data_IF_562864572265
#
_entry.id   IF_562864572265
#
_cell.length_a   1.000
_cell.length_b   1.000
_cell.length_c   1.000
_cell.angle_alpha   90.00
_cell.angle_beta   90.00
_cell.angle_gamma   90.00
#
_symmetry.space_group_name_H-M   'P 1'
#
loop_
_entity.id
_entity.type
_entity.pdbx_description
1 polymer ?
#
# COMPACT_ATOMS: atom_id res chain seq x y z
N UNK A 1 23.20 -25.06 -17.21
CA UNK A 1 23.81 -25.79 -19.29
C UNK A 1 23.83 -24.18 -19.43
N UNK A 2 24.90 -23.97 -20.51
CA UNK A 2 25.20 -22.87 -21.02
C UNK A 2 24.24 -22.48 -22.11
N UNK A 3 23.22 -23.28 -22.70
CA UNK A 3 22.66 -23.60 -23.38
C UNK A 3 20.84 -23.27 -23.30
N UNK A 4 20.01 -22.67 -24.04
CA UNK A 4 18.74 -22.85 -23.62
C UNK A 4 18.31 -24.42 -23.37
N UNK A 5 17.35 -24.72 -22.70
CA UNK A 5 16.65 -25.62 -23.06
C UNK A 5 15.04 -25.57 -23.30
N UNK A 6 14.70 -26.40 -24.15
CA UNK A 6 13.27 -26.02 -24.75
C UNK A 6 12.56 -27.94 -25.28
N UNK A 7 11.45 -27.55 -24.73
CA UNK A 7 10.40 -28.94 -25.01
C UNK A 7 8.83 -28.71 -25.05
N UNK A 8 8.10 -30.15 -26.08
CA UNK A 8 6.85 -29.45 -26.45
C UNK A 8 6.02 -30.04 -25.31
N UNK A 9 6.63 -30.41 -24.24
CA UNK A 9 6.04 -30.74 -22.83
C UNK A 9 6.44 -30.27 -21.54
N UNK A 10 6.41 -31.20 -20.90
CA UNK A 10 6.73 -30.93 -19.24
C UNK A 10 8.71 -31.33 -19.47
N UNK A 11 8.81 -29.96 -18.07
CA UNK A 11 10.06 -30.06 -18.44
C UNK A 11 10.28 -30.32 -16.83
N UNK A 12 11.09 -31.18 -16.49
CA UNK A 12 11.31 -31.66 -14.51
C UNK A 12 13.33 -31.40 -14.72
N UNK A 13 13.16 -30.74 -13.26
CA UNK A 13 15.05 -30.76 -12.82
C UNK A 13 14.65 -31.60 -11.43
N UNK A 14 14.98 -32.90 -11.60
CA UNK A 14 15.00 -33.33 -10.37
C UNK A 14 16.14 -32.84 -8.68
N UNK A 15 17.29 -32.36 -9.43
CA UNK A 15 18.34 -31.70 -8.68
C UNK A 15 18.63 -29.94 -8.52
N UNK A 16 19.77 -30.22 -8.36
CA UNK A 16 20.14 -28.11 -8.41
C UNK A 16 20.23 -28.00 -9.95
N UNK A 17 19.32 -26.56 -10.39
CA UNK A 17 20.23 -26.42 -11.77
C UNK A 17 20.27 -25.07 -12.03
N UNK A 18 21.08 -24.62 -12.89
CA UNK A 18 21.85 -23.88 -13.21
C UNK A 18 21.65 -23.15 -15.15
N UNK A 19 20.92 -23.13 -15.13
CA UNK A 19 20.26 -22.73 -16.66
C UNK A 19 20.13 -20.92 -17.35
N UNK A 20 20.81 -21.44 -18.22
CA UNK A 20 20.59 -19.97 -18.97
C UNK A 20 19.26 -19.66 -19.66
N UNK A 21 18.36 -20.65 -20.09
CA UNK A 21 16.86 -20.15 -20.22
C UNK A 21 16.11 -21.30 -20.70
N UNK A 22 14.72 -21.52 -19.98
CA UNK A 22 13.64 -22.88 -20.47
C UNK A 22 12.81 -22.18 -20.61
N UNK A 23 12.55 -23.15 -21.68
CA UNK A 23 11.02 -23.43 -22.41
C UNK A 23 10.01 -24.09 -22.53
N UNK A 24 9.47 -24.47 -22.19
CA UNK A 24 7.76 -25.77 -22.20
C UNK A 24 7.10 -25.07 -23.56
N UNK A 25 6.55 -25.62 -24.55
CA UNK A 25 5.60 -25.07 -25.35
C UNK A 25 4.26 -25.33 -25.23
N UNK A 26 4.02 -26.30 -24.11
CA UNK A 26 2.63 -27.35 -24.40
C UNK A 26 2.28 -27.79 -22.88
N UNK A 27 3.60 -27.87 -21.67
CA UNK A 27 3.90 -28.26 -20.51
C UNK A 27 4.02 -27.62 -19.10
N UNK A 28 4.21 -28.22 -18.22
CA UNK A 28 4.70 -27.24 -16.74
C UNK A 28 6.39 -27.30 -17.00
N UNK A 29 7.17 -26.62 -16.45
CA UNK A 29 8.31 -26.19 -15.71
C UNK A 29 8.43 -26.62 -13.99
N UNK A 30 9.08 -27.79 -13.69
CA UNK A 30 9.39 -28.00 -12.60
C UNK A 30 10.83 -28.20 -11.78
N UNK A 31 11.11 -27.67 -11.01
CA UNK A 31 12.74 -27.68 -10.15
C UNK A 31 12.65 -28.12 -8.74
N UNK A 32 12.68 -29.02 -8.60
CA UNK A 32 12.70 -29.75 -7.30
C UNK A 32 13.63 -29.56 -6.28
N UNK A 33 15.40 -28.94 -6.89
CA UNK A 33 16.07 -27.93 -6.09
C UNK A 33 16.20 -27.10 -6.28
N UNK A 34 17.45 -26.60 -6.08
CA UNK A 34 17.61 -24.85 -5.63
C UNK A 34 17.58 -24.47 -7.25
N UNK A 35 17.15 -23.53 -7.96
CA UNK A 35 17.44 -22.90 -9.17
C UNK A 35 17.92 -21.78 -9.49
N UNK A 36 18.54 -21.76 -10.72
CA UNK A 36 19.86 -20.49 -11.12
C UNK A 36 19.03 -20.45 -12.38
N UNK A 37 18.45 -19.53 -12.93
CA UNK A 37 18.28 -18.93 -14.28
C UNK A 37 18.09 -17.46 -15.02
N UNK A 38 19.72 -17.30 -15.67
CA UNK A 38 20.42 -16.21 -16.21
C UNK A 38 19.70 -15.60 -17.66
N UNK A 39 18.45 -16.60 -17.77
CA UNK A 39 17.79 -15.82 -18.65
C UNK A 39 16.29 -16.58 -18.25
N UNK A 40 15.61 -15.76 -20.21
CA UNK A 40 13.88 -16.29 -19.44
C UNK A 40 13.73 -17.65 -19.39
N UNK A 41 12.42 -18.10 -18.16
CA UNK A 41 11.79 -19.23 -17.82
C UNK A 41 10.44 -19.23 -18.67
N UNK A 42 9.70 -20.04 -19.66
CA UNK A 42 8.76 -20.01 -20.35
C UNK A 42 8.06 -21.10 -20.01
N UNK A 43 6.76 -21.39 -19.72
CA UNK A 43 6.07 -22.05 -19.78
C UNK A 43 4.54 -22.43 -20.50
N UNK A 44 3.99 -22.73 -21.10
CA UNK A 44 2.44 -22.81 -21.30
C UNK A 44 1.93 -23.25 -20.06
N UNK A 45 2.10 -23.94 -19.05
CA UNK A 45 1.63 -24.30 -17.93
C UNK A 45 1.93 -23.84 -16.61
N UNK A 46 1.74 -24.29 -15.66
CA UNK A 46 2.48 -24.13 -14.36
C UNK A 46 3.83 -23.93 -14.47
N UNK A 47 4.80 -23.05 -13.43
CA UNK A 47 6.01 -23.41 -13.31
C UNK A 47 6.35 -22.98 -11.81
N UNK A 48 6.97 -24.23 -11.20
CA UNK A 48 7.11 -24.48 -9.40
C UNK A 48 8.49 -24.58 -9.23
N UNK A 49 9.15 -23.80 -8.54
CA UNK A 49 10.18 -24.20 -7.49
C UNK A 49 10.03 -24.51 -6.25
N UNK A 50 10.42 -25.78 -6.40
CA UNK A 50 10.23 -26.63 -4.46
C UNK A 50 11.39 -25.96 -3.74
N UNK A 51 12.52 -25.23 -4.04
CA UNK A 51 13.08 -24.42 -3.02
C UNK A 51 13.94 -23.48 -3.64
N UNK A 52 14.55 -22.44 -3.36
CA UNK A 52 15.44 -21.05 -3.74
C UNK A 52 15.50 -21.13 -5.09
N UNK A 53 14.76 -19.78 -5.84
CA UNK A 53 14.97 -19.58 -7.65
C UNK A 53 16.01 -18.35 -6.56
N UNK A 54 17.05 -17.98 -8.17
CA UNK A 54 17.72 -17.16 -8.52
C UNK A 54 17.10 -17.06 -10.10
N UNK A 55 16.09 -16.11 -10.23
CA UNK A 55 15.37 -15.64 -11.34
C UNK A 55 15.52 -14.43 -11.96
N UNK A 56 15.56 -14.52 -13.41
CA UNK A 56 15.80 -13.20 -14.13
C UNK A 56 13.87 -13.06 -14.57
N UNK A 57 13.74 -13.38 -15.77
CA UNK A 57 11.97 -13.52 -16.65
C UNK A 57 11.90 -14.72 -16.53
N UNK A 58 10.20 -14.56 -16.09
CA UNK A 58 9.49 -15.92 -15.50
C UNK A 58 7.92 -15.55 -16.22
N UNK A 59 7.85 -16.42 -17.43
CA UNK A 59 6.07 -16.14 -18.14
C UNK A 59 5.24 -17.44 -17.93
N UNK A 60 4.56 -18.05 -17.13
CA UNK A 60 3.35 -18.74 -17.58
C UNK A 60 2.24 -18.16 -18.00
N UNK A 61 1.89 -18.90 -19.62
CA UNK A 61 0.84 -18.35 -20.44
C UNK A 61 -1.01 -18.61 -19.76
N UNK A 62 -0.92 -19.80 -19.41
CA UNK A 62 -2.21 -20.18 -19.27
C UNK A 62 -2.09 -20.69 -17.38
N UNK A 63 -0.76 -20.99 -16.80
CA UNK A 63 -1.00 -21.96 -15.87
C UNK A 63 -0.38 -20.56 -14.47
N UNK A 64 0.01 -21.09 -13.23
CA UNK A 64 0.62 -20.84 -11.97
C UNK A 64 1.74 -20.49 -11.87
N UNK A 65 2.32 -19.04 -10.86
CA UNK A 65 3.84 -19.51 -10.91
C UNK A 65 4.02 -19.67 -9.20
N UNK A 66 4.48 -20.85 -8.73
CA UNK A 66 4.90 -21.04 -6.96
C UNK A 66 6.81 -21.10 -7.26
N UNK A 67 7.24 -20.43 -5.67
CA UNK A 67 8.22 -21.10 -5.49
C UNK A 67 8.27 -20.85 -3.71
N UNK A 68 8.86 -22.17 -3.53
CA UNK A 68 8.66 -22.68 -2.15
C UNK A 68 9.64 -21.99 -1.43
N UNK A 69 11.02 -22.02 -1.46
CA UNK A 69 12.02 -21.62 -1.11
C UNK A 69 12.24 -19.33 -1.14
N UNK A 70 13.16 -19.13 -1.12
CA UNK A 70 13.78 -17.86 -1.17
C UNK A 70 13.94 -17.53 -2.63
N UNK A 71 13.54 -15.94 -2.73
CA UNK A 71 13.23 -15.59 -4.33
C UNK A 71 14.26 -14.68 -4.09
N UNK A 72 15.02 -14.53 -5.56
CA UNK A 72 15.70 -13.67 -5.62
C UNK A 72 15.72 -13.26 -7.48
N UNK A 73 14.73 -12.04 -7.85
CA UNK A 73 14.44 -11.47 -8.92
C UNK A 73 14.77 -10.57 -9.33
N UNK A 74 15.48 -10.38 -10.44
CA UNK A 74 15.88 -9.74 -11.61
C UNK A 74 15.46 -9.09 -12.72
N UNK A 75 14.40 -9.69 -12.95
CA UNK A 75 13.30 -9.27 -14.63
C UNK A 75 11.84 -9.76 -13.87
N UNK A 76 11.13 -9.70 -14.68
CA UNK A 76 9.15 -9.33 -14.41
C UNK A 76 9.07 -10.92 -14.25
N UNK A 77 8.40 -11.20 -13.82
CA UNK A 77 7.40 -12.40 -13.61
C UNK A 77 5.82 -11.93 -13.59
N UNK A 78 5.36 -13.13 -14.85
CA UNK A 78 4.25 -13.21 -15.43
C UNK A 78 3.76 -13.93 -15.20
N UNK A 79 2.25 -14.42 -15.02
CA UNK A 79 1.49 -15.58 -14.65
C UNK A 79 -0.27 -15.12 -15.44
N UNK A 80 -0.85 -16.23 -16.09
CA UNK A 80 -2.10 -16.27 -16.50
C UNK A 80 -3.41 -16.62 -15.13
N UNK A 81 -2.43 -17.09 -14.15
CA UNK A 81 -3.28 -17.26 -12.84
C UNK A 81 -1.94 -16.59 -11.85
N UNK A 82 -2.59 -16.91 -10.29
CA UNK A 82 -1.78 -16.60 -9.18
C UNK A 82 -0.59 -16.72 -9.24
N UNK A 83 0.40 -16.15 -8.08
CA UNK A 83 1.52 -16.59 -7.75
C UNK A 83 2.03 -16.15 -6.53
N UNK A 84 2.69 -17.67 -6.11
CA UNK A 84 2.81 -17.31 -4.18
C UNK A 84 4.22 -17.75 -3.98
N UNK A 85 4.74 -16.64 -3.23
CA UNK A 85 6.26 -16.99 -3.01
C UNK A 85 6.29 -17.16 -1.50
N UNK A 86 6.51 -18.06 -0.71
CA UNK A 86 6.23 -18.98 0.26
C UNK A 86 7.79 -18.37 1.18
N UNK A 87 8.60 -17.87 0.29
CA UNK A 87 10.04 -17.99 1.06
C UNK A 87 10.16 -16.13 0.98
N UNK A 88 11.31 -15.73 1.81
CA UNK A 88 11.82 -14.54 1.60
C UNK A 88 11.86 -14.20 0.21
N UNK A 89 11.71 -12.76 -1.03
CA UNK A 89 11.66 -12.31 -1.61
C UNK A 89 12.56 -11.18 -2.24
N UNK A 90 13.68 -11.14 -2.70
CA UNK A 90 14.28 -10.05 -2.79
C UNK A 90 14.30 -9.59 -4.31
N UNK A 91 14.23 -8.11 -4.22
CA UNK A 91 14.87 -7.17 -5.56
C UNK A 91 15.96 -7.36 -6.25
N UNK A 92 17.03 -7.49 -7.25
CA UNK A 92 17.82 -7.30 -7.68
C UNK A 92 17.74 -5.93 -8.77
N UNK A 93 16.70 -5.65 -9.17
CA UNK A 93 16.15 -4.88 -9.93
C UNK A 93 14.87 -4.53 -10.04
N UNK A 94 14.56 -3.15 -10.69
CA UNK A 94 13.11 -3.23 -10.94
C UNK A 94 12.15 -4.21 -11.27
N UNK A 95 10.86 -4.55 -11.07
CA UNK A 95 10.63 -6.03 -11.11
C UNK A 95 9.18 -5.46 -11.19
N UNK A 96 8.51 -6.52 -12.25
CA UNK A 96 7.31 -5.83 -12.43
C UNK A 96 6.09 -7.96 -12.36
N UNK A 97 5.20 -7.15 -11.55
CA UNK A 97 4.35 -8.85 -11.26
C UNK A 97 3.52 -8.87 -11.68
N UNK A 98 2.67 -9.85 -12.68
CA UNK A 98 1.62 -9.60 -13.73
C UNK A 98 0.95 -10.84 -13.27
N UNK A 99 -0.27 -11.03 -12.79
CA UNK A 99 -1.49 -12.30 -12.83
C UNK A 99 -2.33 -11.96 -13.24
N UNK A 100 -2.70 -11.04 -14.22
CA UNK A 100 -4.04 -10.62 -14.91
C UNK A 100 -5.09 -10.08 -13.64
N UNK A 101 -5.74 -10.30 -13.41
CA UNK A 101 -7.34 -10.05 -12.19
C UNK A 101 -6.72 -11.08 -11.10
N UNK A 102 -5.39 -11.83 -11.05
CA UNK A 102 -5.51 -13.01 -9.80
C UNK A 102 -4.63 -12.63 -8.52
N UNK A 103 -4.66 -12.81 -7.79
CA UNK A 103 -3.72 -12.72 -6.79
C UNK A 103 -2.25 -13.02 -6.49
N UNK A 104 -1.47 -12.21 -6.63
CA UNK A 104 0.19 -12.32 -6.07
C UNK A 104 0.11 -12.18 -4.59
N UNK A 105 0.47 -13.72 -3.89
CA UNK A 105 0.46 -13.71 -2.44
C UNK A 105 2.14 -13.92 -2.17
N UNK A 106 2.83 -12.74 -1.04
CA UNK A 106 4.14 -13.32 -0.57
C UNK A 106 3.89 -13.26 0.80
N UNK A 107 4.19 -14.98 1.41
CA UNK A 107 3.72 -15.03 2.81
C UNK A 107 5.49 -14.75 3.36
N UNK A 108 6.53 -14.94 2.68
CA UNK A 108 7.38 -14.41 3.41
C UNK A 108 7.54 -12.61 3.30
N UNK A 109 9.08 -12.10 3.70
CA UNK A 109 9.43 -11.32 3.81
C UNK A 109 9.66 -10.67 2.46
N UNK A 110 9.05 -9.25 1.59
CA UNK A 110 9.95 -8.38 0.46
C UNK A 110 10.92 -7.10 0.91
N UNK A 111 11.79 -7.55 0.03
CA UNK A 111 13.03 -6.33 0.24
C UNK A 111 13.79 -6.18 -0.58
N UNK A 112 14.42 -4.92 -0.58
CA UNK A 112 15.56 -4.78 -2.07
C UNK A 112 15.38 -2.92 -2.05
N UNK A 113 16.54 -2.70 -2.88
CA UNK A 113 16.25 -1.19 -3.14
C UNK A 113 15.88 -0.83 -4.45
N UNK A 114 15.18 -1.43 -4.91
CA UNK A 114 14.56 -1.48 -6.19
C UNK A 114 12.92 -1.16 -6.25
N UNK A 115 12.34 -0.84 -7.52
CA UNK A 115 10.66 -0.53 -7.53
C UNK A 115 10.03 -1.89 -7.70
N UNK A 116 9.07 -2.16 -6.91
CA UNK A 116 8.26 -3.71 -7.03
C UNK A 116 7.39 -2.49 -7.83
N UNK A 117 6.34 -3.00 -8.98
CA UNK A 117 4.84 -3.18 -9.64
C UNK A 117 4.50 -4.24 -9.27
N UNK A 118 2.95 -4.35 -9.20
CA UNK A 118 1.92 -5.39 -8.64
C UNK A 118 0.98 -4.87 -10.02
N UNK A 119 0.93 -5.37 -11.03
CA UNK A 119 -0.41 -5.22 -12.47
C UNK A 119 0.30 -4.67 -13.10
N UNK A 120 -0.30 -3.89 -14.03
CA UNK A 120 0.07 -3.26 -15.32
C UNK A 120 -1.17 -2.37 -15.46
N UNK A 121 -1.22 -1.36 -16.49
CA UNK A 121 -2.39 -0.65 -16.88
C UNK A 121 -3.31 -1.82 -17.36
N UNK A 122 -3.39 -2.64 -17.54
CA UNK A 122 -4.48 -3.67 -18.30
C UNK A 122 -4.82 -4.86 -17.35
N UNK A 123 -4.07 -4.94 -16.48
CA UNK A 123 -3.51 -5.98 -15.43
C UNK A 123 -4.21 -5.32 -14.09
N UNK A 124 -5.22 -5.58 -13.34
CA UNK A 124 -5.71 -5.03 -11.98
C UNK A 124 -5.30 -6.23 -10.88
N UNK A 125 -3.69 -6.42 -10.85
CA UNK A 125 -3.61 -7.50 -10.06
C UNK A 125 -3.51 -7.84 -8.84
N UNK A 126 -3.99 -8.17 -7.92
CA UNK A 126 -3.84 -8.36 -6.67
C UNK A 126 -2.79 -8.77 -5.41
N UNK A 127 -2.56 -7.72 -4.41
CA UNK A 127 -1.50 -8.52 -3.57
C UNK A 127 -1.94 -8.42 -2.38
N UNK A 128 -1.24 -9.79 -1.48
CA UNK A 128 -1.31 -9.59 0.12
C UNK A 128 0.35 -10.56 0.33
N UNK A 129 0.56 -9.38 1.34
CA UNK A 129 1.78 -9.52 1.77
C UNK A 129 1.09 -9.40 3.22
N UNK A 130 1.93 -11.17 3.35
CA UNK A 130 1.99 -11.53 4.83
C UNK A 130 2.67 -11.24 6.03
N UNK A 131 3.75 -11.01 5.54
CA UNK A 131 5.27 -10.34 6.14
C UNK A 131 5.66 -8.59 5.79
N UNK A 132 6.47 -8.64 6.19
CA UNK A 132 6.63 -7.32 5.97
C UNK A 132 7.73 -6.76 4.76
N UNK A 133 7.34 -5.74 4.13
CA UNK A 133 7.59 -5.18 3.08
C UNK A 133 9.17 -3.95 3.24
N UNK A 134 9.84 -3.93 3.07
CA UNK A 134 11.07 -2.98 2.78
C UNK A 134 11.73 -3.27 4.57
N UNK A 135 11.58 -4.46 5.42
CA UNK A 135 11.92 -4.72 6.86
C UNK A 135 13.23 -4.18 6.79
N UNK A 136 13.96 -4.69 6.32
CA UNK A 136 15.42 -4.74 6.10
C UNK A 136 16.20 -3.74 4.45
N UNK A 137 15.69 -4.23 3.98
CA UNK A 137 16.32 -3.19 3.10
C UNK A 137 15.00 -2.56 2.04
N UNK A 138 14.68 -1.38 2.37
CA UNK A 138 13.20 -0.44 2.06
C UNK A 138 13.63 -0.66 0.59
N UNK A 139 11.81 -0.36 -0.18
CA UNK A 139 12.16 -0.92 -1.55
C UNK A 139 12.12 0.76 -1.59
N UNK A 140 12.57 1.15 -3.15
CA UNK A 140 12.35 2.19 -3.16
C UNK A 140 11.36 3.18 -4.00
N UNK A 141 9.90 2.31 -4.68
CA UNK A 141 8.82 2.55 -4.44
C UNK A 141 8.40 1.36 -4.50
N UNK A 142 6.41 1.05 -4.38
CA UNK A 142 5.71 0.10 -4.29
C UNK A 142 4.51 0.94 -5.29
N UNK A 143 4.10 0.22 -6.05
CA UNK A 143 2.64 0.33 -7.15
C UNK A 143 2.17 -1.21 -7.19
N UNK A 144 0.72 -0.80 -6.89
CA UNK A 144 0.20 -2.18 -6.67
C UNK A 144 -1.17 -1.58 -7.39
N UNK A 145 -1.74 -1.94 -8.88
CA UNK A 145 -2.46 -1.61 -9.66
C UNK A 145 -3.90 -1.89 -9.63
N UNK A 146 -4.44 -3.26 -8.66
CA UNK A 146 -5.20 -3.73 -7.88
C UNK A 146 -5.34 -3.45 -6.27
N UNK A 147 -6.30 -4.33 -5.86
CA UNK A 147 -6.73 -4.23 -4.14
C UNK A 147 -4.87 -4.72 -3.13
N UNK A 148 -4.90 -3.90 -2.33
CA UNK A 148 -3.66 -4.52 -1.43
C UNK A 148 -4.17 -4.76 -0.18
N UNK A 149 -3.62 -5.78 0.48
CA UNK A 149 -3.75 -6.09 1.71
C UNK A 149 -2.63 -6.51 2.30
N UNK A 150 -1.74 -5.61 3.39
CA UNK A 150 -0.28 -5.92 4.11
C UNK A 150 -1.45 -6.07 5.83
N UNK A 151 -0.48 -7.29 6.02
CA UNK A 151 -0.82 -7.82 7.65
C UNK A 151 0.37 -7.08 8.74
N UNK A 152 1.11 -6.94 7.84
CA UNK A 152 2.65 -6.16 8.65
C UNK A 152 3.01 -4.63 7.90
N UNK A 153 3.84 -3.84 8.18
CA UNK A 153 4.07 -3.38 7.88
C UNK A 153 5.04 -3.13 6.47
N UNK A 154 4.38 -2.18 5.36
CA UNK A 154 4.82 -1.94 4.32
C UNK A 154 5.91 -0.32 4.22
N UNK A 155 7.36 -0.37 3.68
CA UNK A 155 8.23 0.53 3.99
C UNK A 155 8.75 1.02 2.54
N UNK A 156 8.90 2.17 1.94
CA UNK A 156 9.67 2.55 0.96
C UNK A 156 10.26 3.43 1.12
N UNK A 157 11.27 4.22 0.16
CA UNK A 157 12.35 5.10 0.54
C UNK A 157 11.32 6.46 -0.88
N UNK A 158 10.70 5.72 -1.57
CA UNK A 158 10.06 6.76 -2.27
C UNK A 158 8.73 6.33 -2.53
N UNK A 159 8.01 6.48 -3.83
CA UNK A 159 6.10 6.44 -3.54
C UNK A 159 5.83 5.46 -2.83
N UNK A 160 4.90 5.19 -2.22
CA UNK A 160 3.23 3.84 -2.29
C UNK A 160 2.24 4.30 -2.92
N UNK A 161 1.92 3.60 -4.18
CA UNK A 161 0.33 3.91 -4.58
C UNK A 161 -0.09 2.66 -4.75
N UNK A 162 -1.27 2.33 -4.39
CA UNK A 162 -2.49 1.56 -4.53
C UNK A 162 -3.94 2.36 -5.29
N UNK A 163 -4.03 1.45 -6.77
CA UNK A 163 -5.28 1.67 -7.17
C UNK A 163 -6.33 1.10 -6.69
N UNK A 164 -6.86 -0.15 -6.36
CA UNK A 164 -7.74 -0.52 -5.97
C UNK A 164 -7.80 -0.12 -3.96
N UNK A 165 -9.00 -1.24 -3.25
CA UNK A 165 -9.20 -0.99 -2.63
C UNK A 165 -7.70 -1.89 -1.47
N UNK A 166 -7.25 -0.84 -0.49
CA UNK A 166 -5.88 -1.24 0.86
C UNK A 166 -6.15 -1.54 2.06
N UNK A 167 -6.01 -2.55 2.42
CA UNK A 167 -6.65 -2.96 4.02
C UNK A 167 -5.12 -2.61 4.07
N UNK A 168 -4.47 -2.19 5.30
CA UNK A 168 -3.25 -2.46 5.37
C UNK A 168 -3.30 -2.08 7.18
N UNK A 169 -1.44 -2.38 7.95
CA UNK A 169 -1.70 -2.21 9.41
C UNK A 169 -0.89 -0.93 9.45
N UNK A 170 0.24 -0.94 8.74
CA UNK A 170 1.32 0.34 8.99
C UNK A 170 1.82 0.59 7.49
N UNK A 171 1.53 1.86 6.95
CA UNK A 171 2.26 1.97 5.63
C UNK A 171 3.30 3.33 5.86
N UNK A 172 4.62 2.94 5.47
CA UNK A 172 5.56 4.57 5.03
C UNK A 172 6.79 4.89 4.04
N UNK A 173 6.69 5.74 3.68
CA UNK A 173 7.34 6.71 3.05
C UNK A 173 8.49 7.55 3.17
N UNK A 174 9.56 6.90 3.50
CA UNK A 174 10.81 8.35 4.34
C UNK A 174 11.14 9.14 3.14
N UNK A 175 10.82 8.97 1.93
CA UNK A 175 11.29 10.41 0.56
C UNK A 175 10.06 10.49 -0.14
N UNK A 176 8.82 9.71 -0.42
CA UNK A 176 7.94 9.75 -1.05
C UNK A 176 6.61 10.40 -0.57
N UNK A 177 5.51 10.21 -1.54
CA UNK A 177 3.86 10.64 -1.11
C UNK A 177 3.09 9.07 -1.14
N UNK A 178 2.57 9.01 -0.43
CA UNK A 178 1.49 7.91 -0.41
C UNK A 178 0.07 8.19 -0.71
N UNK A 179 -0.66 7.35 -1.99
CA UNK A 179 -1.89 6.91 -2.50
C UNK A 179 -2.33 6.19 -2.57
N UNK A 180 -4.05 6.19 -2.23
CA UNK A 180 -4.72 5.37 -2.02
C UNK A 180 -5.80 5.64 -3.22
N UNK A 181 -6.11 4.95 -4.23
CA UNK A 181 -7.30 5.68 -5.52
C UNK A 181 -8.11 5.15 -5.37
N UNK A 182 -8.21 3.73 -4.46
CA UNK A 182 -9.69 3.00 -3.83
C UNK A 182 -9.74 3.37 -2.54
N UNK A 183 -11.14 2.91 -1.95
CA UNK A 183 -11.02 2.54 -0.67
C UNK A 183 -9.56 2.28 0.57
N UNK A 184 -9.35 2.77 1.62
CA UNK A 184 -8.21 2.66 2.46
C UNK A 184 -9.00 2.23 3.81
N UNK A 185 -8.78 1.28 4.39
CA UNK A 185 -8.28 0.86 5.85
C UNK A 185 -7.15 0.35 6.45
N UNK A 186 -6.64 1.80 7.15
CA UNK A 186 -5.71 1.56 7.88
C UNK A 186 -5.68 1.20 9.40
N UNK A 187 -5.02 0.05 10.03
CA UNK A 187 -5.57 -0.33 11.62
C UNK A 187 -3.86 0.51 12.41
N UNK A 188 -2.99 0.82 11.35
CA UNK A 188 -2.25 1.23 12.25
C UNK A 188 -1.56 2.67 11.42
N UNK A 189 -0.44 3.06 12.01
CA UNK A 189 0.05 4.23 11.19
C UNK A 189 -0.02 4.53 9.66
N UNK A 190 -0.49 5.27 9.11
CA UNK A 190 0.57 5.57 8.18
C UNK A 190 1.31 7.02 7.76
N UNK A 191 2.76 7.04 7.35
CA UNK A 191 3.89 8.28 7.37
C UNK A 191 4.49 8.32 5.99
N UNK A 192 4.16 9.11 5.38
CA UNK A 192 5.13 9.86 4.24
C UNK A 192 5.69 11.33 4.83
N UNK A 193 6.60 11.34 3.67
CA UNK A 193 7.55 12.51 3.46
C UNK A 193 6.91 13.40 2.83
N UNK A 194 5.87 13.30 1.70
CA UNK A 194 5.28 14.04 1.20
C UNK A 194 3.53 13.75 1.00
N UNK A 195 3.11 14.14 0.38
CA UNK A 195 1.58 14.35 0.24
C UNK A 195 0.90 12.38 1.04
N UNK A 196 -0.01 12.58 1.53
CA UNK A 196 -1.04 11.39 1.47
C UNK A 196 -2.58 11.80 1.05
N UNK A 197 -2.88 10.74 -0.13
CA UNK A 197 -4.04 11.46 -0.70
C UNK A 197 -4.71 9.69 -0.33
N UNK A 198 -6.24 10.00 -0.16
CA UNK A 198 -7.42 8.73 -0.40
C UNK A 198 -8.45 9.42 -1.25
N UNK A 199 -8.32 8.72 -2.45
CA UNK A 199 -9.53 9.30 -3.92
C UNK A 199 -10.51 8.67 -2.93
N UNK A 200 -10.95 7.73 -2.82
CA UNK A 200 -12.18 7.56 -1.58
C UNK A 200 -12.37 7.50 0.06
N UNK A 201 -13.11 6.42 -0.02
CA UNK A 201 -13.59 6.60 1.78
C UNK A 201 -12.18 5.63 2.51
N UNK A 202 -11.76 6.49 3.66
CA UNK A 202 -10.41 5.84 4.82
C UNK A 202 -11.22 6.05 5.75
N UNK A 203 -11.10 4.92 6.64
CA UNK A 203 -10.92 4.16 7.53
C UNK A 203 -9.04 4.25 8.25
N UNK A 204 -9.04 5.32 9.04
CA UNK A 204 -7.05 5.63 9.19
C UNK A 204 -7.42 5.67 10.99
N UNK A 205 -6.10 4.89 11.19
CA UNK A 205 -5.63 5.24 12.53
C UNK A 205 -5.16 6.67 13.13
N UNK A 206 -3.62 6.23 12.78
CA UNK A 206 -2.54 7.51 12.73
C UNK A 206 -2.07 8.25 11.29
N UNK A 207 -2.50 9.59 11.05
CA UNK A 207 -1.89 9.65 9.58
C UNK A 207 -0.78 10.67 9.88
N UNK A 208 0.50 11.13 9.07
CA UNK A 208 1.25 11.90 9.65
C UNK A 208 1.96 11.89 8.30
N UNK A 209 1.89 13.18 7.64
CA UNK A 209 2.51 13.58 6.54
C UNK A 209 3.75 15.06 6.87
N UNK A 210 5.04 14.71 6.43
CA UNK A 210 5.79 15.57 7.51
C UNK A 210 6.41 16.43 6.46
N UNK A 211 6.20 17.36 5.40
CA UNK A 211 6.16 17.81 4.56
C UNK A 211 4.95 17.84 3.80
N UNK A 212 3.95 17.22 3.21
CA UNK A 212 3.12 17.08 2.64
C UNK A 212 1.95 17.75 3.61
N UNK A 213 0.40 17.60 2.41
CA UNK A 213 -1.03 17.59 2.65
C UNK A 213 -1.38 16.58 3.20
N UNK A 214 -2.41 16.34 3.62
CA UNK A 214 -3.53 15.25 3.88
C UNK A 214 -4.85 15.41 2.68
N UNK A 215 -5.18 14.48 2.06
CA UNK A 215 -6.48 15.12 1.41
C UNK A 215 -7.31 13.57 1.43
N UNK A 216 -8.87 13.80 1.73
CA UNK A 216 -9.69 12.63 1.81
C UNK A 216 -10.89 13.07 0.81
N UNK A 217 -10.99 12.25 -0.20
CA UNK A 217 -12.44 12.52 -1.41
C UNK A 217 -13.56 12.20 -0.82
N UNK A 218 -13.50 11.08 -0.94
CA UNK A 218 -14.68 10.45 0.21
C UNK A 218 -14.73 10.40 1.50
N UNK A 219 -15.90 9.69 2.29
CA UNK A 219 -15.65 9.74 3.98
C UNK A 219 -14.70 9.34 4.25
N UNK A 220 -14.64 10.51 5.86
CA UNK A 220 -13.31 9.83 6.80
C UNK A 220 -13.69 9.06 8.28
N UNK A 221 -13.46 8.06 8.60
CA UNK A 221 -13.74 7.32 9.43
C UNK A 221 -12.33 7.67 10.84
N UNK A 222 -12.30 8.19 11.81
CA UNK A 222 -10.61 8.34 12.26
C UNK A 222 -10.78 8.18 13.52
N UNK A 223 -9.83 7.73 13.59
CA UNK A 223 -9.74 6.31 15.53
C UNK A 223 -8.70 6.84 15.80
N UNK A 224 -7.73 7.73 15.33
CA UNK A 224 -6.18 8.87 15.91
C UNK A 224 -6.11 10.19 15.16
N UNK A 225 -4.93 10.63 15.45
CA UNK A 225 -4.33 11.59 15.56
C UNK A 225 -4.14 11.82 13.72
N UNK A 226 -4.53 13.33 12.76
CA UNK A 226 -3.89 13.61 11.66
C UNK A 226 -2.79 14.49 11.93
N UNK A 227 -1.51 14.26 11.36
CA UNK A 227 -0.89 15.54 11.57
C UNK A 227 -0.18 15.73 9.99
N UNK A 228 -0.24 17.12 9.36
CA UNK A 228 0.71 17.47 8.36
C UNK A 228 1.60 19.05 8.46
N UNK A 229 2.55 18.75 7.31
CA UNK A 229 3.10 20.24 7.53
C UNK A 229 2.17 21.26 6.80
N UNK A 230 1.95 21.00 5.47
CA UNK A 230 0.50 21.67 5.13
C UNK A 230 -1.06 21.78 5.44
N UNK A 231 -1.93 22.10 4.29
CA UNK A 231 -2.97 22.15 4.95
C UNK A 231 -4.15 20.68 4.41
N UNK A 232 -5.06 20.36 5.23
CA UNK A 232 -5.58 19.27 5.20
C UNK A 232 -6.98 19.44 4.56
N UNK A 233 -7.64 18.77 3.82
CA UNK A 233 -8.78 18.78 3.34
C UNK A 233 -9.50 17.33 3.04
N UNK A 234 -11.19 17.39 3.56
CA UNK A 234 -11.62 16.34 4.21
C UNK A 234 -13.29 16.33 3.43
N UNK A 235 -12.94 16.42 1.98
CA UNK A 235 -14.02 16.26 0.93
C UNK A 235 -15.77 15.84 1.34
N UNK A 236 -15.68 14.31 1.93
CA UNK A 236 -16.86 13.88 2.36
C UNK A 236 -17.00 13.93 3.91
N UNK A 237 -18.18 13.73 4.64
CA UNK A 237 -18.18 13.50 5.68
C UNK A 237 -17.54 13.19 6.95
N UNK A 238 -17.02 13.32 8.04
CA UNK A 238 -15.72 13.65 8.59
C UNK A 238 -16.57 12.43 10.06
N UNK A 239 -16.07 11.42 10.51
CA UNK A 239 -16.93 10.70 11.45
C UNK A 239 -15.58 10.38 12.82
N UNK A 240 -15.78 11.18 13.75
CA UNK A 240 -14.97 10.50 14.97
C UNK A 240 -15.29 9.35 15.82
N UNK A 241 -14.49 8.59 15.33
CA UNK A 241 -14.52 7.29 16.43
C UNK A 241 -13.15 7.54 17.94
N UNK A 242 -12.80 8.38 17.96
CA UNK A 242 -12.32 8.24 19.42
C UNK A 242 -11.65 9.66 18.96
N UNK A 243 -11.22 10.55 20.63
CA UNK A 243 -10.49 11.72 20.24
C UNK A 243 -9.41 12.17 19.31
N UNK A 244 -9.79 13.17 18.99
CA UNK A 244 -8.59 13.07 17.38
C UNK A 244 -8.02 14.77 17.71
N UNK A 245 -7.05 14.58 17.47
CA UNK A 245 -5.99 15.94 17.16
C UNK A 245 -5.72 15.90 15.90
N UNK A 246 -6.21 17.16 15.05
CA UNK A 246 -5.84 17.67 13.85
C UNK A 246 -4.73 18.49 14.02
N UNK A 247 -3.66 19.01 13.16
CA UNK A 247 -2.03 19.35 13.30
C UNK A 247 -1.80 19.52 12.11
N UNK A 248 -2.16 20.47 11.26
CA UNK A 248 -1.82 21.47 10.27
C UNK A 248 -0.46 22.48 10.15
N UNK A 249 0.28 22.54 10.90
CA UNK A 249 1.40 23.89 11.26
C UNK A 249 1.47 24.99 10.78
N UNK A 250 0.18 25.68 11.74
CA UNK A 250 0.00 26.81 10.65
C UNK A 250 -0.70 27.54 9.51
N UNK A 251 -0.92 25.89 8.66
CA UNK A 251 -1.91 26.03 7.44
C UNK A 251 -3.70 25.56 8.22
N UNK A 252 -4.35 25.15 6.82
CA UNK A 252 -5.93 26.08 7.43
C UNK A 252 -6.40 23.73 7.35
N UNK A 253 -7.40 23.69 8.10
CA UNK A 253 -8.17 22.38 8.03
C UNK A 253 -9.33 22.56 7.00
N UNK A 254 -9.76 21.92 6.14
CA UNK A 254 -11.12 22.43 5.66
C UNK A 254 -11.86 20.92 5.40
N UNK A 255 -12.99 21.21 6.33
CA UNK A 255 -14.36 20.13 6.01
C UNK A 255 -15.13 20.75 5.42
N UNK A 256 -15.29 20.11 4.31
CA UNK A 256 -16.34 20.20 3.11
C UNK A 256 -17.50 19.69 3.45
N UNK A 257 -17.80 18.63 4.30
CA UNK A 257 -19.05 17.99 4.87
C UNK A 257 -18.94 17.82 6.14
N UNK A 258 -20.31 16.88 6.49
CA UNK A 258 -20.70 16.88 7.90
C UNK A 258 -19.03 16.67 8.81
N UNK A 259 -19.27 17.09 10.32
CA UNK A 259 -18.04 16.35 11.25
C UNK A 259 -18.96 16.05 11.94
N UNK A 260 -18.80 14.69 12.63
CA UNK A 260 -19.82 13.93 13.51
C UNK A 260 -19.15 12.84 14.57
N UNK A 261 -19.23 12.24 15.48
CA UNK A 261 -19.19 11.75 16.64
C UNK A 261 -19.08 12.11 18.38
N UNK A 262 -19.14 11.20 19.11
CA UNK A 262 -19.43 11.91 20.23
C UNK A 262 -18.03 11.67 21.36
N UNK A 263 -17.05 12.25 20.51
CA UNK A 263 -15.58 12.59 21.24
C UNK A 263 -15.41 13.57 20.80
N UNK A 264 -14.01 14.11 21.62
CA UNK A 264 -13.14 15.35 21.78
C UNK A 264 -12.56 15.64 19.98
N UNK A 265 -12.74 16.79 19.81
CA UNK A 265 -12.11 17.24 18.44
C UNK A 265 -10.75 18.86 18.78
N UNK A 266 -10.19 17.99 18.85
CA UNK A 266 -8.59 19.16 18.88
C UNK A 266 -8.09 19.59 17.48
N UNK A 267 -8.06 20.41 17.34
CA UNK A 267 -7.56 21.37 16.14
C UNK A 267 -6.59 22.34 16.69
N UNK A 268 -5.40 21.83 16.02
CA UNK A 268 -4.12 22.70 16.26
C UNK A 268 -3.35 22.06 17.87
N UNK A 269 -2.27 22.95 17.89
CA UNK A 269 -1.77 23.20 19.92
C UNK A 269 -0.92 23.61 20.20
N UNK A 270 -0.55 24.43 21.27
CA UNK A 270 0.26 25.50 21.49
C UNK A 270 1.53 25.92 20.60
N UNK A 271 2.03 24.98 20.23
CA UNK A 271 3.31 24.85 18.90
C UNK A 271 2.87 25.03 17.74
N UNK A 272 1.66 24.56 17.15
CA UNK A 272 1.25 25.16 16.03
C UNK A 272 -0.21 25.11 15.84
N UNK A 273 -0.62 26.77 16.10
CA UNK A 273 -1.73 27.30 15.16
C UNK A 273 -2.35 26.37 13.92
N UNK A 274 -3.44 26.08 13.64
CA UNK A 274 -4.08 25.15 12.96
C UNK A 274 -5.33 26.28 12.55
N UNK A 275 -5.34 26.83 11.46
CA UNK A 275 -6.87 27.22 11.18
C UNK A 275 -8.02 26.26 10.70
N UNK A 276 -9.07 26.32 10.91
CA UNK A 276 -10.42 25.42 10.49
C UNK A 276 -11.60 26.55 10.13
N UNK A 277 -11.78 25.72 8.76
CA UNK A 277 -12.94 25.94 8.13
C UNK A 277 -14.06 24.61 7.61
N UNK A 278 -15.18 24.90 8.71
CA UNK A 278 -16.75 24.12 8.45
C UNK A 278 -17.77 24.60 7.38
N UNK A 279 -17.78 23.82 6.36
CA UNK A 279 -18.73 24.27 5.04
C UNK A 279 -19.90 24.00 5.63
N UNK A 280 -19.77 22.78 6.40
CA UNK A 280 -21.53 21.61 6.72
C UNK A 280 -21.55 21.94 8.26
N UNK A 281 -22.45 21.60 8.67
CA UNK A 281 -22.73 20.92 10.39
C UNK A 281 -21.47 20.63 10.64
N UNK A 282 -21.52 20.72 12.07
CA UNK A 282 -20.39 20.00 12.59
C UNK A 282 -21.09 19.63 14.03
N UNK A 283 -21.49 18.48 14.65
CA UNK A 283 -22.36 17.33 15.34
C UNK A 283 -23.35 17.61 15.12
N UNK A 284 -23.96 17.60 13.98
CA UNK A 284 -25.86 17.64 13.80
C UNK A 284 -26.46 16.18 14.12
N UNK A 285 -25.47 15.02 14.05
CA UNK A 285 -26.13 13.76 13.77
C UNK A 285 -25.26 13.11 15.48
N UNK A 286 -24.32 12.86 15.53
CA UNK A 286 -23.94 12.59 16.53
C UNK A 286 -23.08 13.72 17.16
N UNK A 287 -23.42 14.77 18.68
CA UNK A 287 -22.91 15.57 19.16
C UNK A 287 -21.46 15.25 19.83
N UNK A 288 -20.48 16.38 19.21
CA UNK A 288 -19.17 16.24 19.24
C UNK A 288 -19.19 16.18 20.81
N UNK A 289 -18.39 15.99 21.74
CA UNK A 289 -18.37 15.58 23.15
C UNK A 289 -17.27 17.44 23.58
N UNK A 290 -16.25 17.78 22.81
CA UNK A 290 -15.83 19.02 23.36
C UNK A 290 -15.31 19.37 21.76
N UNK A 291 -14.73 20.63 21.49
CA UNK A 291 -14.04 21.39 20.12
C UNK A 291 -13.24 22.18 21.01
N UNK A 292 -12.15 21.86 20.56
CA UNK A 292 -10.59 22.90 20.78
C UNK A 292 -10.17 23.27 19.33
N UNK A 293 -9.99 24.51 19.28
CA UNK A 293 -9.22 25.14 17.84
C UNK A 293 -8.17 26.36 18.82
N UNK A 294 -7.05 25.96 18.30
CA UNK A 294 -6.00 26.87 18.42
C UNK A 294 -5.44 27.37 17.00
N UNK A 295 -6.46 28.36 16.92
CA UNK A 295 -6.34 29.09 15.70
C UNK A 295 -7.61 29.67 15.01
N UNK A 296 -7.94 30.28 13.85
CA UNK A 296 -9.01 30.74 13.36
C UNK A 296 -9.59 29.44 12.96
N UNK A 297 -11.34 30.13 13.57
CA UNK A 297 -12.31 29.03 13.41
C UNK A 297 -12.79 30.18 12.07
N UNK A 298 -13.43 29.03 10.56
CA UNK A 298 -14.26 29.85 10.09
C UNK A 298 -15.80 28.61 10.08
N UNK A 299 -16.98 29.03 10.65
CA UNK A 299 -18.47 27.76 10.37
C UNK A 299 -19.59 28.67 9.11
N UNK A 300 -19.45 27.43 8.59
CA UNK A 300 -20.68 28.46 7.69
C UNK A 300 -22.22 28.09 8.08
N UNK A 301 -21.84 27.02 9.17
CA UNK A 301 -22.99 26.06 9.52
C UNK A 301 -23.15 25.90 11.01
N UNK A 302 -24.40 25.56 11.06
CA UNK A 302 -23.86 24.71 13.19
C UNK A 302 -22.78 24.46 13.80
N UNK A 303 -22.57 24.56 14.88
CA UNK A 303 -21.38 23.79 15.65
C UNK A 303 -22.26 23.43 16.41
N UNK A 304 -22.69 22.39 17.51
CA UNK A 304 -23.31 21.92 18.41
C UNK A 304 -21.40 20.58 19.03
N UNK A 305 -21.73 21.20 20.35
CA UNK A 305 -21.43 20.69 21.09
C UNK A 305 -21.92 19.57 22.78
N UNK A 306 -21.32 18.77 23.44
CA UNK A 306 -22.14 18.41 24.25
C UNK A 306 -21.37 19.36 25.54
N UNK A 307 -19.87 19.34 25.66
CA UNK A 307 -18.93 20.10 26.63
C UNK A 307 -18.60 21.54 25.98
N UNK A 308 -17.13 21.86 26.02
CA UNK A 308 -16.90 23.12 25.70
C UNK A 308 -16.58 23.42 24.27
N UNK A 309 -16.56 24.79 23.93
CA UNK A 309 -16.17 25.21 22.88
C UNK A 309 -14.91 26.21 22.79
N UNK A 310 -13.90 26.28 22.80
CA UNK A 310 -12.52 26.96 23.50
C UNK A 310 -12.18 26.91 21.69
N UNK A 311 -11.70 28.48 21.24
CA UNK A 311 -11.13 28.69 20.41
C UNK A 311 -9.72 30.05 21.19
N UNK A 312 -8.84 29.39 20.33
CA UNK A 312 -7.50 30.00 21.11
C UNK A 312 -6.74 30.79 19.74
N UNK A 313 -7.37 31.66 19.10
CA UNK A 313 -6.71 31.99 17.48
C UNK A 313 -6.77 33.16 17.63
#
# INVERSE_FOLDING_TARGET
ATGAISAGGDITFDGTADVAGVTSTGGVISFDGDATASGAISASGDITFSKNAIINEVTSTNGAISVTGATSASGNITSAQSQTFNGAFTLQSDVVLSAGTNTITFKGTVNGTHALTIGNDTDTTNVTFEKSVGSVNKLASLDVKGNATATAAVSTTGNIAVGGVANVTEVSSTGGVISFTGDATASGTISAQGDITFGKNAIINEVTSTNGAISVEGTTSANGNITSAQSQTFNGAFTLNNSVTILAKNNTVLFKDTVNGTYDLAIGNNANATNVTFEKSAGSTDVINSLFVKGNITAKDKITTKGNISVGG
#
